data_IF_311344808640
#
_entry.id   IF_311344808640
#
_cell.length_a   1.000
_cell.length_b   1.000
_cell.length_c   1.000
_cell.angle_alpha   90.00
_cell.angle_beta   90.00
_cell.angle_gamma   90.00
#
_symmetry.space_group_name_H-M   'P 1'
#
loop_
_entity.id
_entity.type
_entity.pdbx_description
1 polymer ?
#
# COMPACT_ATOMS: atom_id res chain seq x y z
N UNK A 1 -15.52 48.15 1.80
CA UNK A 1 -15.19 49.52 2.23
C UNK A 1 -13.15 49.32 1.99
N UNK A 2 -13.21 49.36 0.77
CA UNK A 2 -11.62 49.77 0.17
C UNK A 2 -10.53 49.13 0.65
N UNK A 3 -10.26 48.32 -0.69
CA UNK A 3 -9.02 48.38 -1.40
C UNK A 3 -7.64 48.55 -0.95
N UNK A 4 -6.30 47.94 -1.96
CA UNK A 4 -5.39 48.28 -2.19
C UNK A 4 -4.23 47.21 -2.46
N UNK A 5 -4.24 46.38 -3.36
CA UNK A 5 -3.20 46.61 -4.73
C UNK A 5 -1.78 47.45 -3.98
N UNK A 6 -0.54 46.70 -4.23
CA UNK A 6 0.68 47.49 -4.15
C UNK A 6 1.12 46.54 -5.76
N UNK A 7 1.40 47.20 -6.84
CA UNK A 7 2.07 46.63 -7.53
C UNK A 7 3.63 47.45 -7.57
N UNK A 8 5.15 46.69 -7.47
CA UNK A 8 6.54 46.99 -7.78
C UNK A 8 6.82 46.53 -9.00
N UNK A 9 7.28 47.32 -9.54
CA UNK A 9 7.96 47.55 -10.83
C UNK A 9 9.61 47.85 -10.51
N UNK A 10 10.63 46.66 -11.14
CA UNK A 10 11.74 47.41 -11.42
C UNK A 10 12.24 47.19 -12.54
N UNK A 11 12.46 48.25 -13.19
CA UNK A 11 13.35 47.98 -14.75
C UNK A 11 14.45 48.33 -14.55
N UNK A 12 15.63 47.39 -14.84
CA UNK A 12 16.82 47.39 -15.54
C UNK A 12 17.08 47.48 -17.03
N UNK A 13 17.81 48.39 -17.35
CA UNK A 13 17.82 48.88 -18.58
C UNK A 13 18.94 48.78 -19.18
N UNK A 14 19.16 47.66 -20.46
CA UNK A 14 19.95 48.45 -21.58
C UNK A 14 21.75 47.77 -21.35
N UNK A 15 21.83 46.78 -22.45
CA UNK A 15 23.23 47.18 -22.93
C UNK A 15 23.06 46.30 -24.29
N UNK A 16 23.47 46.60 -25.45
CA UNK A 16 23.05 46.14 -27.09
C UNK A 16 24.09 45.25 -27.39
N UNK A 17 23.49 44.25 -27.86
CA UNK A 17 24.47 43.39 -28.88
C UNK A 17 23.76 42.05 -29.82
N UNK A 18 23.10 42.22 -30.75
CA UNK A 18 22.40 42.00 -31.54
C UNK A 18 22.92 40.11 -31.85
N UNK A 19 21.65 39.65 -31.74
CA UNK A 19 21.28 38.76 -32.96
C UNK A 19 19.58 38.14 -32.29
N UNK A 20 18.43 38.42 -33.36
CA UNK A 20 17.53 38.08 -33.57
C UNK A 20 17.53 37.06 -34.71
N UNK A 21 16.94 35.88 -34.77
CA UNK A 21 15.46 35.46 -35.03
C UNK A 21 15.05 34.37 -34.21
N UNK A 22 15.27 33.73 -32.87
CA UNK A 22 14.85 32.92 -31.85
C UNK A 22 13.66 33.16 -31.23
N UNK A 23 13.56 34.30 -31.08
CA UNK A 23 12.32 34.98 -29.83
C UNK A 23 11.14 35.03 -30.58
N UNK A 24 11.59 35.44 -32.09
CA UNK A 24 9.77 35.38 -32.48
C UNK A 24 9.21 34.07 -32.91
N UNK A 25 9.73 32.68 -33.04
CA UNK A 25 9.02 31.42 -32.80
C UNK A 25 8.31 31.47 -31.80
N UNK A 26 9.52 31.65 -30.61
CA UNK A 26 8.89 30.91 -29.61
C UNK A 26 7.86 31.72 -29.45
N UNK A 27 7.52 32.99 -29.13
CA UNK A 27 6.37 33.60 -28.99
C UNK A 27 4.80 33.41 -29.78
N UNK A 28 5.01 32.60 -31.54
CA UNK A 28 3.99 32.47 -32.25
C UNK A 28 3.83 30.93 -31.63
N UNK A 29 4.69 29.88 -31.46
CA UNK A 29 4.43 28.57 -30.45
C UNK A 29 3.63 28.79 -29.06
N UNK A 30 3.78 29.56 -28.43
CA UNK A 30 2.88 29.86 -27.14
C UNK A 30 1.53 30.45 -27.55
N UNK A 31 1.63 31.47 -28.59
CA UNK A 31 0.35 31.52 -28.51
C UNK A 31 -0.40 30.98 -29.41
N UNK A 32 0.33 29.79 -30.38
CA UNK A 32 -0.26 29.07 -30.45
C UNK A 32 -0.69 27.64 -29.31
N UNK A 33 -0.19 27.25 -28.73
CA UNK A 33 -0.83 26.60 -27.38
C UNK A 33 -1.73 27.17 -26.49
N UNK A 34 -1.71 28.80 -25.92
CA UNK A 34 -2.58 28.80 -25.85
C UNK A 34 -3.80 28.97 -26.42
N UNK A 35 -3.62 29.27 -27.86
CA UNK A 35 -5.21 29.45 -28.54
C UNK A 35 -5.51 27.66 -28.31
N UNK A 36 -5.06 26.95 -28.61
CA UNK A 36 -5.09 25.40 -28.37
C UNK A 36 -5.78 25.02 -26.66
N UNK A 37 -5.41 25.83 -26.13
CA UNK A 37 -5.98 25.52 -24.44
C UNK A 37 -7.22 26.09 -24.82
N UNK A 38 -7.34 27.34 -24.83
CA UNK A 38 -8.58 28.10 -25.33
C UNK A 38 -10.12 27.44 -25.51
N UNK A 39 -9.20 26.99 -26.72
CA UNK A 39 -10.33 26.15 -27.34
C UNK A 39 -10.50 24.82 -27.10
N UNK A 40 -9.93 24.14 -25.89
CA UNK A 40 -9.98 22.89 -25.05
C UNK A 40 -10.79 23.10 -23.87
N UNK A 41 -10.48 24.63 -23.47
CA UNK A 41 -11.70 25.20 -22.20
C UNK A 41 -13.10 25.72 -22.76
N UNK A 42 -12.98 25.80 -23.95
CA UNK A 42 -14.59 26.21 -24.46
C UNK A 42 -15.07 24.93 -25.22
N UNK A 43 -14.64 23.68 -25.76
CA UNK A 43 -14.91 22.29 -25.69
C UNK A 43 -15.25 21.89 -24.54
N UNK A 44 -15.04 21.99 -23.17
CA UNK A 44 -15.05 21.28 -22.08
C UNK A 44 -16.19 21.64 -20.99
N UNK A 45 -16.14 23.41 -21.24
CA UNK A 45 -17.42 24.10 -20.97
C UNK A 45 -19.00 23.90 -21.49
N UNK A 46 -18.78 23.27 -22.84
CA UNK A 46 -19.47 23.10 -23.77
C UNK A 46 -20.47 21.46 -23.76
N UNK A 47 -19.48 20.92 -22.69
CA UNK A 47 -19.54 19.44 -22.24
C UNK A 47 -20.18 19.42 -21.70
N UNK A 48 -20.07 20.75 -20.43
CA UNK A 48 -20.35 20.46 -19.11
C UNK A 48 -21.61 21.02 -19.13
N UNK A 49 -22.16 21.66 -20.27
CA UNK A 49 -23.54 22.58 -20.24
C UNK A 49 -24.31 21.37 -21.35
N UNK A 50 -23.72 20.15 -21.90
CA UNK A 50 -24.25 19.17 -22.28
C UNK A 50 -24.68 18.19 -21.25
N UNK A 51 -23.81 17.61 -20.34
CA UNK A 51 -24.17 17.30 -19.22
C UNK A 51 -25.25 17.65 -18.45
N UNK A 52 -25.47 18.94 -17.82
CA UNK A 52 -25.97 19.43 -17.13
C UNK A 52 -27.55 19.67 -17.79
N UNK A 53 -27.67 19.54 -19.00
CA UNK A 53 -29.13 19.47 -19.43
C UNK A 53 -29.49 18.02 -19.30
N UNK A 54 -28.34 17.09 -19.94
CA UNK A 54 -28.68 15.81 -19.75
C UNK A 54 -29.07 15.64 -18.48
N UNK A 55 -28.54 15.59 -17.11
CA UNK A 55 -28.85 15.55 -15.77
C UNK A 55 -30.16 15.87 -15.59
N UNK A 56 -30.47 17.44 -16.27
CA UNK A 56 -31.95 18.04 -15.63
C UNK A 56 -32.75 17.21 -16.08
N UNK A 57 -32.75 16.61 -17.77
CA UNK A 57 -33.90 16.13 -18.30
C UNK A 57 -33.97 14.44 -17.68
N UNK A 58 -32.93 14.00 -17.11
CA UNK A 58 -33.07 12.86 -16.40
C UNK A 58 -33.76 12.51 -14.86
N UNK A 59 -33.71 13.86 -14.45
CA UNK A 59 -34.31 14.14 -12.81
C UNK A 59 -35.62 14.60 -13.70
N UNK A 60 -35.95 15.14 -14.52
CA UNK A 60 -37.83 14.96 -14.62
C UNK A 60 -38.19 14.01 -15.02
N UNK A 61 -37.31 13.20 -16.15
CA UNK A 61 -37.60 12.06 -16.70
C UNK A 61 -38.19 11.02 -15.15
N UNK A 62 -37.28 10.95 -14.47
CA UNK A 62 -37.07 10.15 -12.80
C UNK A 62 -38.95 10.75 -12.25
N UNK A 63 -38.16 12.05 -12.15
CA UNK A 63 -40.10 12.70 -11.61
C UNK A 63 -41.20 12.39 -12.01
N UNK A 64 -41.29 12.21 -13.00
CA UNK A 64 -42.67 11.90 -13.99
C UNK A 64 -42.40 10.34 -13.43
N UNK A 65 -42.06 9.74 -14.08
CA UNK A 65 -42.07 7.95 -13.46
C UNK A 65 -42.64 8.17 -12.17
N UNK A 66 -41.90 8.71 -11.09
CA UNK A 66 -42.61 8.54 -9.72
C UNK A 66 -43.51 8.61 -9.30
N UNK A 67 -43.87 10.53 -9.82
CA UNK A 67 -45.37 10.72 -9.90
C UNK A 67 -46.72 9.56 -10.55
N UNK A 68 -46.02 8.92 -11.54
CA UNK A 68 -46.68 7.86 -12.22
C UNK A 68 -47.15 6.93 -12.02
N UNK A 69 -46.15 6.21 -10.83
CA UNK A 69 -45.92 5.14 -10.13
C UNK A 69 -46.92 5.09 -8.58
N UNK A 70 -46.87 6.22 -8.33
CA UNK A 70 -47.43 6.79 -7.11
C UNK A 70 -49.15 6.91 -7.33
N UNK A 71 -50.17 6.97 -8.51
CA UNK A 71 -51.20 6.80 -8.94
C UNK A 71 -51.68 5.66 -9.06
N UNK A 72 -50.60 4.59 -9.69
CA UNK A 72 -51.07 3.57 -9.71
C UNK A 72 -51.28 2.29 -9.12
N UNK A 73 -51.04 3.02 -7.41
CA UNK A 73 -51.17 2.10 -6.32
C UNK A 73 -52.43 2.15 -4.98
N UNK A 74 -54.06 1.85 -5.76
CA UNK A 74 -54.33 1.26 -5.18
C UNK A 74 -55.35 0.36 -5.70
N UNK A 75 -54.69 -0.38 -5.01
CA UNK A 75 -56.00 -2.22 -5.02
C UNK A 75 -55.10 -3.03 -4.29
N UNK A 76 -55.71 -3.66 -3.15
CA UNK A 76 -54.73 -4.90 -2.14
C UNK A 76 -54.72 -6.26 -3.13
N UNK A 77 -53.68 -6.46 -3.19
CA UNK A 77 -53.50 -8.08 -3.64
C UNK A 77 -52.01 -8.28 -2.76
N UNK A 78 -52.53 -8.97 -1.66
CA UNK A 78 -51.62 -9.99 -0.94
C UNK A 78 -50.37 -10.98 -1.81
N UNK A 79 -49.70 -10.40 -2.47
CA UNK A 79 -48.14 -10.75 -3.27
C UNK A 79 -47.18 -10.96 -2.14
N UNK A 80 -46.78 -11.57 -1.30
CA UNK A 80 -45.06 -11.49 -0.41
C UNK A 80 -44.34 -11.00 -1.55
N UNK A 81 -44.32 -9.66 -1.72
CA UNK A 81 -43.05 -8.80 -2.72
C UNK A 81 -41.99 -9.36 -1.84
N UNK A 82 -41.42 -9.89 -2.99
CA UNK A 82 -39.81 -9.78 -2.74
C UNK A 82 -38.88 -8.69 -2.61
N UNK A 83 -37.92 -8.53 -2.04
CA UNK A 83 -38.03 -7.17 -1.41
C UNK A 83 -36.60 -6.76 -2.51
N UNK A 84 -37.35 -5.69 -3.36
CA UNK A 84 -36.45 -5.47 -4.66
C UNK A 84 -35.81 -3.58 -4.80
N UNK A 85 -35.82 -3.48 -3.31
CA UNK A 85 -34.97 -2.41 -2.91
C UNK A 85 -33.68 -2.76 -3.32
N UNK A 86 -32.84 -1.81 -3.79
CA UNK A 86 -31.48 -2.01 -3.38
C UNK A 86 -31.03 -1.25 -1.51
N UNK A 87 -30.34 -1.91 -1.07
CA UNK A 87 -29.98 -2.19 0.49
C UNK A 87 -28.46 -1.20 0.31
N UNK A 88 -28.80 0.19 1.25
CA UNK A 88 -27.13 0.88 1.51
C UNK A 88 -26.84 0.70 3.17
N UNK A 89 -25.75 0.14 3.19
CA UNK A 89 -24.81 -0.35 4.72
C UNK A 89 -24.03 0.37 5.02
N UNK A 90 -23.57 1.78 5.62
CA UNK A 90 -22.23 2.30 6.39
C UNK A 90 -21.30 1.06 6.61
N UNK A 91 -20.14 1.10 5.85
CA UNK A 91 -19.13 0.06 6.59
C UNK A 91 -17.73 1.15 6.27
N UNK A 92 -17.66 2.23 7.03
CA UNK A 92 -16.62 3.06 6.41
C UNK A 92 -17.04 4.09 5.02
N UNK A 93 -17.34 3.38 4.08
CA UNK A 93 -18.28 3.74 2.88
C UNK A 93 -19.14 3.32 2.88
N UNK A 94 -20.79 4.11 1.99
CA UNK A 94 -22.02 2.85 1.30
C UNK A 94 -21.48 2.12 0.69
N UNK A 95 -21.60 0.68 1.57
CA UNK A 95 -22.17 -0.81 0.61
C UNK A 95 -23.44 -0.83 0.01
N UNK A 96 -23.68 -1.04 -1.41
CA UNK A 96 -24.73 -1.01 -2.15
C UNK A 96 -25.19 -2.57 -2.22
N UNK A 97 -26.43 -2.83 -2.16
CA UNK A 97 -26.38 -4.42 -2.41
C UNK A 97 -27.81 -4.73 -2.91
N UNK A 98 -27.77 -5.41 -3.83
CA UNK A 98 -29.04 -5.17 -5.04
C UNK A 98 -29.94 -6.41 -4.26
N UNK A 99 -31.00 -6.74 -4.59
CA UNK A 99 -31.93 -7.81 -4.39
C UNK A 99 -31.26 -8.74 -5.00
N UNK A 100 -31.00 -8.69 -6.06
CA UNK A 100 -29.97 -10.13 -6.80
C UNK A 100 -28.87 -10.74 -6.14
N UNK A 101 -28.21 -9.49 -5.05
CA UNK A 101 -26.84 -10.07 -4.29
C UNK A 101 -25.72 -9.47 -5.49
N UNK A 102 -25.77 -7.98 -5.78
CA UNK A 102 -24.86 -7.70 -6.79
C UNK A 102 -24.22 -6.95 -5.27
N UNK A 103 -23.19 -6.68 -4.86
CA UNK A 103 -22.68 -5.33 -4.16
C UNK A 103 -21.52 -4.56 -4.85
N UNK A 104 -21.77 -3.26 -4.66
CA UNK A 104 -20.81 -2.25 -4.50
C UNK A 104 -20.17 -1.66 -3.56
N UNK A 105 -18.92 -1.56 -3.29
CA UNK A 105 -18.55 -0.13 -2.27
C UNK A 105 -17.80 0.27 -3.10
N UNK A 106 -17.27 1.59 -2.78
CA UNK A 106 -16.08 2.51 -3.23
C UNK A 106 -15.20 2.03 -1.66
N UNK A 107 -13.79 2.52 -2.01
CA UNK A 107 -12.66 2.27 -1.21
C UNK A 107 -11.71 3.37 -1.11
N UNK A 108 -10.73 3.54 -0.29
CA UNK A 108 -10.30 4.45 -0.57
C UNK A 108 -9.09 4.48 1.15
N UNK A 109 -7.80 5.50 0.55
CA UNK A 109 -7.53 5.64 1.91
C UNK A 109 -6.21 6.75 1.70
N UNK A 110 -5.92 7.03 2.78
CA UNK A 110 -5.10 8.60 2.66
C UNK A 110 -4.07 8.11 3.87
N UNK A 111 -2.95 8.53 3.69
CA UNK A 111 -1.66 8.19 4.47
C UNK A 111 -0.95 9.55 4.49
N UNK A 112 -0.58 10.09 5.46
CA UNK A 112 0.33 11.44 5.06
C UNK A 112 1.08 11.27 6.43
N UNK A 113 2.72 11.04 5.98
CA UNK A 113 3.95 10.94 6.63
C UNK A 113 4.82 12.22 6.98
N UNK A 114 5.05 11.83 8.13
CA UNK A 114 6.07 13.11 8.04
C UNK A 114 7.26 12.57 9.34
N UNK A 115 8.81 12.88 8.93
CA UNK A 115 9.52 12.07 9.61
C UNK A 115 11.43 12.61 10.08
N UNK A 116 12.32 12.43 10.85
CA UNK A 116 13.56 12.87 10.49
C UNK A 116 14.43 11.98 10.81
N UNK A 117 14.73 11.81 9.77
CA UNK A 117 16.36 10.88 9.76
C UNK A 117 18.13 11.56 10.11
N UNK A 118 18.51 10.93 11.13
CA UNK A 118 19.85 11.93 11.56
C UNK A 118 20.76 11.46 10.62
N UNK A 119 21.87 11.74 10.25
CA UNK A 119 22.68 11.81 9.52
C UNK A 119 24.37 11.68 10.02
N UNK A 120 24.99 10.18 9.75
CA UNK A 120 26.23 10.03 10.21
C UNK A 120 26.97 11.35 9.63
N UNK A 121 28.12 11.37 10.32
CA UNK A 121 29.22 12.64 10.74
C UNK A 121 30.20 11.94 8.43
N UNK A 122 29.73 13.22 7.76
CA UNK A 122 30.30 12.95 6.44
C UNK A 122 29.46 12.54 5.45
N UNK A 123 28.06 11.67 5.91
CA UNK A 123 27.42 11.51 4.67
C UNK A 123 26.31 13.25 4.71
N UNK A 124 26.27 13.19 3.69
CA UNK A 124 25.36 14.54 3.07
C UNK A 124 24.60 13.98 2.07
N UNK A 125 23.41 14.53 2.51
CA UNK A 125 22.36 13.49 1.50
C UNK A 125 21.28 14.75 1.57
N UNK A 126 20.48 15.09 0.52
CA UNK A 126 19.94 15.85 0.83
C UNK A 126 18.27 15.86 1.21
N UNK A 127 17.83 14.35 1.44
CA UNK A 127 16.75 13.62 1.96
C UNK A 127 16.86 13.81 3.22
N UNK A 128 17.80 13.56 4.08
CA UNK A 128 18.49 13.21 5.30
C UNK A 128 17.82 14.74 6.00
N UNK A 129 17.88 14.41 7.91
CA UNK A 129 16.36 15.51 8.24
C UNK A 129 15.00 15.26 8.20
N UNK A 130 14.56 16.20 8.36
CA UNK A 130 13.03 16.43 8.32
C UNK A 130 12.54 16.04 6.73
N UNK A 131 11.57 15.66 6.84
CA UNK A 131 10.61 15.60 5.14
C UNK A 131 9.17 15.17 5.19
N UNK A 132 8.13 15.22 4.79
CA UNK A 132 6.71 14.70 4.91
C UNK A 132 6.55 14.85 3.31
N UNK A 133 5.25 13.75 3.54
CA UNK A 133 5.17 13.28 1.94
C UNK A 133 3.62 12.65 2.05
N UNK A 134 2.73 12.66 0.93
CA UNK A 134 1.62 11.59 0.94
C UNK A 134 2.08 10.07 0.60
N UNK A 135 2.19 9.52 1.47
CA UNK A 135 3.02 8.39 1.46
C UNK A 135 2.05 7.26 0.70
N UNK A 136 0.36 7.30 0.85
CA UNK A 136 -0.23 6.54 -0.49
C UNK A 136 -1.56 7.46 -0.25
N UNK A 137 -2.13 7.67 -1.28
CA UNK A 137 -3.75 8.15 -1.81
C UNK A 137 -4.26 7.26 -2.74
N UNK A 138 -5.05 5.88 -2.22
CA UNK A 138 -5.73 5.34 -2.62
C UNK A 138 -7.02 4.83 -2.87
N UNK A 139 -7.48 4.96 -4.11
CA UNK A 139 -9.19 4.94 -4.59
C UNK A 139 -9.27 3.53 -5.57
N UNK A 140 -10.48 3.40 -4.82
CA UNK A 140 -11.27 2.08 -5.53
C UNK A 140 -12.00 1.28 -4.80
N UNK A 141 -12.38 -0.27 -5.85
CA UNK A 141 -13.70 -0.21 -5.38
C UNK A 141 -13.84 -1.71 -5.22
N UNK A 142 -14.88 -2.31 -4.53
CA UNK A 142 -14.61 -4.06 -5.15
C UNK A 142 -16.58 -4.27 -4.58
N UNK A 143 -16.39 -5.46 -5.03
CA UNK A 143 -18.01 -6.05 -4.69
C UNK A 143 -17.89 -7.18 -5.13
N UNK A 144 -19.26 -8.22 -5.08
CA UNK A 144 -19.69 -9.34 -5.74
C UNK A 144 -20.92 -8.84 -6.39
N UNK A 145 -20.93 -9.76 -7.15
CA UNK A 145 -21.32 -10.73 -8.69
C UNK A 145 -21.85 -12.17 -8.23
N UNK A 146 -23.24 -12.27 -8.37
CA UNK A 146 -24.48 -13.17 -8.16
C UNK A 146 -23.61 -14.98 -8.94
N UNK A 147 -23.75 -16.10 -8.26
CA UNK A 147 -22.54 -16.77 -8.66
C UNK A 147 -21.46 -17.26 -8.36
N UNK A 148 -20.86 -16.22 -7.21
CA UNK A 148 -20.00 -16.43 -6.56
C UNK A 148 -18.54 -16.04 -6.95
N UNK A 149 -18.69 -14.82 -8.06
CA UNK A 149 -17.69 -14.15 -8.28
C UNK A 149 -17.52 -12.58 -7.57
N UNK A 150 -16.31 -12.16 -7.52
CA UNK A 150 -16.12 -11.10 -6.88
C UNK A 150 -15.24 -10.08 -7.62
N UNK A 151 -14.71 -8.85 -7.21
CA UNK A 151 -13.92 -8.00 -7.86
C UNK A 151 -13.16 -7.24 -6.81
N UNK A 152 -11.95 -6.78 -7.26
CA UNK A 152 -11.60 -5.25 -6.90
C UNK A 152 -11.04 -4.73 -8.12
N UNK A 153 -10.74 -3.37 -8.07
CA UNK A 153 -9.89 -2.46 -8.42
C UNK A 153 -9.58 -1.53 -7.80
N UNK A 154 -8.43 -0.97 -7.26
CA UNK A 154 -7.61 -0.46 -6.39
C UNK A 154 -6.35 0.55 -7.46
N UNK A 155 -6.38 2.34 -7.01
CA UNK A 155 -5.32 2.11 -7.82
C UNK A 155 -5.07 3.54 -6.75
N UNK A 156 -2.98 3.69 -6.87
CA UNK A 156 -2.58 4.89 -6.18
C UNK A 156 -2.18 5.97 -7.27
N UNK A 157 -2.53 7.04 -6.17
CA UNK A 157 -2.38 8.46 -7.29
C UNK A 157 -1.57 9.37 -5.91
N UNK A 158 -0.60 8.76 -5.01
CA UNK A 158 -0.12 9.79 -4.71
C UNK A 158 1.49 10.12 -5.37
N UNK A 159 1.77 8.93 -6.36
CA UNK A 159 2.84 9.54 -7.02
C UNK A 159 2.50 10.54 -7.93
N UNK A 160 3.50 10.81 -8.79
CA UNK A 160 3.72 11.35 -10.03
C UNK A 160 2.66 11.22 -11.42
N UNK A 161 2.96 9.22 -11.05
CA UNK A 161 1.82 8.38 -11.96
C UNK A 161 1.00 7.57 -11.35
N UNK A 162 -0.37 7.04 -11.58
CA UNK A 162 -1.31 6.42 -11.76
C UNK A 162 -0.51 5.37 -11.59
N UNK A 163 -0.55 4.22 -10.12
CA UNK A 163 -0.13 2.81 -10.44
C UNK A 163 -1.61 1.93 -10.01
N UNK A 164 -1.49 1.02 -10.80
CA UNK A 164 -2.70 -0.06 -10.53
C UNK A 164 -2.01 -1.13 -9.18
N UNK A 165 -2.70 -0.52 -8.13
CA UNK A 165 -2.29 -1.33 -7.16
C UNK A 165 -3.05 -2.86 -7.14
N UNK A 166 -4.42 -2.98 -7.23
CA UNK A 166 -5.24 -4.14 -6.89
C UNK A 166 -6.10 -4.46 -8.19
N UNK A 167 -5.71 -5.37 -9.26
CA UNK A 167 -6.86 -5.41 -10.33
C UNK A 167 -7.28 -6.53 -10.38
N UNK A 168 -8.20 -7.50 -9.52
CA UNK A 168 -8.26 -8.81 -9.88
C UNK A 168 -9.78 -9.29 -10.10
N UNK A 169 -10.65 -10.31 -10.49
CA UNK A 169 -11.34 -11.22 -10.22
C UNK A 169 -11.09 -12.40 -8.91
N UNK A 170 -12.32 -12.96 -8.29
CA UNK A 170 -12.74 -13.69 -7.62
C UNK A 170 -13.47 -14.93 -8.17
N UNK A 171 -13.30 -16.06 -8.01
CA UNK A 171 -14.30 -17.22 -7.68
C UNK A 171 -14.72 -18.26 -6.74
N UNK A 172 -16.12 -18.32 -5.63
CA UNK A 172 -15.62 -18.80 -4.61
C UNK A 172 -16.68 -20.19 -4.99
N UNK A 173 -15.24 -21.04 -5.29
CA UNK A 173 -15.91 -22.35 -5.49
C UNK A 173 -16.30 -23.21 -4.69
N UNK A 174 -16.20 -22.82 -3.29
CA UNK A 174 -16.71 -24.18 -2.30
C UNK A 174 -16.82 -23.05 -0.85
N UNK A 175 -16.91 -23.36 0.05
CA UNK A 175 -17.36 -22.48 1.55
C UNK A 175 -15.63 -22.66 1.93
N UNK A 176 -14.85 -23.21 1.27
CA UNK A 176 -13.05 -23.10 2.08
C UNK A 176 -12.54 -22.61 1.02
N UNK A 177 -12.80 -22.96 -0.49
CA UNK A 177 -11.78 -22.87 -1.92
C UNK A 177 -12.45 -21.67 -2.31
N UNK A 178 -11.21 -20.11 -2.52
CA UNK A 178 -11.27 -19.28 -3.42
C UNK A 178 -10.60 -19.03 -4.97
N UNK A 179 -10.66 -18.93 -5.93
CA UNK A 179 -9.35 -18.83 -6.68
C UNK A 179 -9.70 -17.02 -6.93
N UNK A 180 -8.17 -16.73 -7.10
CA UNK A 180 -8.17 -15.63 -7.82
C UNK A 180 -7.38 -14.89 -9.47
N UNK A 181 -8.31 -14.45 -10.17
CA UNK A 181 -7.28 -14.03 -11.29
C UNK A 181 -7.25 -12.12 -11.43
N UNK A 182 -5.83 -12.36 -11.93
CA UNK A 182 -5.20 -10.40 -12.10
C UNK A 182 -4.45 -10.07 -11.08
N UNK A 183 -3.90 -8.78 -11.17
CA UNK A 183 -3.18 -8.14 -10.17
C UNK A 183 -3.11 -8.36 -8.98
N UNK A 184 -2.49 -9.23 -8.26
CA UNK A 184 -2.56 -9.08 -6.66
C UNK A 184 -1.02 -9.25 -6.50
N UNK A 185 -1.35 -9.25 -4.33
CA UNK A 185 -0.59 -9.77 -3.79
C UNK A 185 0.13 -11.23 -3.93
N UNK A 186 1.73 -11.83 -4.59
CA UNK A 186 1.90 -13.17 -4.19
C UNK A 186 1.92 -13.66 -2.57
N UNK A 187 1.67 -14.75 -2.02
CA UNK A 187 1.79 -15.10 -0.85
C UNK A 187 2.55 -14.94 -0.18
N UNK A 188 3.27 -14.08 0.44
CA UNK A 188 4.84 -13.62 1.14
C UNK A 188 4.67 -13.49 2.80
N UNK A 189 4.83 -14.12 4.03
CA UNK A 189 5.04 -13.28 5.10
C UNK A 189 3.49 -13.00 5.73
N UNK A 190 3.68 -12.80 7.28
CA UNK A 190 2.80 -12.22 8.07
C UNK A 190 1.95 -11.16 7.74
N UNK A 191 3.31 -9.97 7.65
CA UNK A 191 3.44 -8.41 8.01
C UNK A 191 3.43 -7.88 6.13
N UNK A 192 3.92 -8.75 5.66
CA UNK A 192 3.77 -8.07 4.03
C UNK A 192 2.73 -8.38 3.43
N UNK A 193 1.57 -9.44 3.99
CA UNK A 193 0.30 -9.79 4.06
C UNK A 193 -0.57 -8.82 4.11
N UNK A 194 -0.46 -8.37 5.75
CA UNK A 194 -1.47 -7.73 6.44
C UNK A 194 -1.19 -6.23 5.88
N UNK A 195 -2.49 -5.63 5.38
CA UNK A 195 -2.77 -4.27 5.21
C UNK A 195 -1.73 -3.26 6.35
N UNK A 196 -1.49 -2.38 4.85
CA UNK A 196 -0.48 -1.44 5.25
C UNK A 196 -1.74 -0.64 5.92
N UNK A 197 -2.56 -0.76 6.30
CA UNK A 197 -3.44 -0.07 6.90
C UNK A 197 -3.46 -0.32 8.36
N UNK A 198 -2.76 -1.47 8.55
CA UNK A 198 -2.11 -2.26 10.08
C UNK A 198 -1.81 -2.93 10.45
N UNK A 199 -0.11 -1.79 9.89
CA UNK A 199 0.85 -2.14 10.65
C UNK A 199 1.21 -1.51 12.07
N UNK A 200 2.12 -2.45 13.03
CA UNK A 200 2.38 -1.95 14.22
C UNK A 200 3.00 -0.53 14.24
N UNK A 201 4.24 -0.09 13.27
CA UNK A 201 5.24 0.81 13.19
C UNK A 201 4.50 1.30 11.63
N UNK A 202 5.09 3.04 11.21
CA UNK A 202 4.82 3.92 10.35
C UNK A 202 5.79 2.65 9.27
N UNK A 203 6.88 2.16 8.94
CA UNK A 203 6.58 1.08 8.26
C UNK A 203 6.68 -0.24 8.60
N UNK A 204 6.84 -1.39 7.48
CA UNK A 204 7.13 -2.63 8.15
C UNK A 204 8.69 -2.78 8.41
N UNK A 205 8.83 -4.02 8.99
CA UNK A 205 10.16 -4.58 9.56
C UNK A 205 10.99 -4.05 8.36
N UNK A 206 12.55 -4.24 7.90
CA UNK A 206 13.80 -3.68 7.26
C UNK A 206 13.55 -4.87 6.38
N UNK A 207 13.13 -6.53 6.84
CA UNK A 207 13.27 -8.02 6.22
C UNK A 207 11.64 -7.68 4.96
N UNK A 208 10.89 -7.53 5.08
CA UNK A 208 9.97 -7.11 4.50
C UNK A 208 9.78 -5.80 3.81
N UNK A 209 10.37 -5.17 3.82
CA UNK A 209 10.94 -4.23 3.31
C UNK A 209 11.72 -4.57 1.79
N UNK A 210 12.78 -5.42 1.93
CA UNK A 210 13.52 -5.86 1.42
C UNK A 210 14.03 -6.42 0.71
N UNK A 211 13.05 -8.06 1.18
CA UNK A 211 12.62 -9.26 0.55
C UNK A 211 10.95 -8.86 -0.06
N UNK A 212 10.49 -7.94 0.21
CA UNK A 212 8.86 -7.71 -0.13
C UNK A 212 8.69 -7.95 -1.44
N UNK A 213 7.50 -8.55 -2.03
CA UNK A 213 7.37 -8.91 -3.29
C UNK A 213 5.86 -7.71 -4.20
N UNK A 214 6.53 -7.50 -5.10
CA UNK A 214 5.52 -6.19 -5.65
C UNK A 214 4.07 -7.39 -5.87
N UNK A 215 3.46 -6.41 -6.28
CA UNK A 215 2.01 -7.25 -6.53
C UNK A 215 2.41 -7.46 -7.98
N UNK A 216 1.36 -8.59 -8.58
CA UNK A 216 2.13 -9.10 -9.96
C UNK A 216 0.89 -9.92 -10.95
N UNK A 217 0.75 -9.49 -11.56
CA UNK A 217 -0.78 -10.49 -12.59
C UNK A 217 -0.41 -12.09 -12.60
N UNK A 218 -1.79 -12.84 -12.14
CA UNK A 218 -1.53 -14.31 -11.88
C UNK A 218 -2.78 -15.03 -11.76
N UNK A 219 -2.60 -15.89 -11.20
CA UNK A 219 -4.07 -17.31 -10.77
C UNK A 219 -3.78 -17.81 -9.70
N UNK A 220 -4.31 -17.33 -8.30
CA UNK A 220 -3.83 -18.20 -7.61
C UNK A 220 -5.24 -18.69 -7.07
N UNK A 221 -4.84 -19.99 -5.82
CA UNK A 221 -6.16 -20.13 -4.96
C UNK A 221 -6.11 -20.09 -3.80
N UNK A 222 -6.93 -20.06 -2.55
CA UNK A 222 -6.90 -20.01 -1.22
C UNK A 222 -7.80 -21.11 -0.78
N UNK A 223 -7.58 -21.60 0.26
CA UNK A 223 -8.42 -22.88 1.01
C UNK A 223 -8.08 -22.44 2.15
N UNK A 224 -9.30 -22.35 2.61
CA UNK A 224 -9.45 -22.04 4.29
C UNK A 224 -10.23 -22.79 4.89
N UNK A 225 -9.89 -23.76 5.93
CA UNK A 225 -10.54 -24.76 6.65
C UNK A 225 -10.61 -25.07 7.96
N UNK A 226 -11.32 -24.77 8.67
CA UNK A 226 -10.69 -24.69 10.70
C UNK A 226 -9.75 -23.69 10.85
N UNK A 227 -8.85 -24.11 11.36
CA UNK A 227 -7.48 -23.33 11.82
C UNK A 227 -6.51 -23.79 10.77
N UNK A 228 -6.55 -23.86 9.70
CA UNK A 228 -5.91 -24.19 8.77
C UNK A 228 -5.89 -23.20 7.33
N UNK A 229 -5.01 -22.52 6.78
CA UNK A 229 -4.90 -21.80 5.61
C UNK A 229 -3.88 -22.22 4.68
N UNK A 230 -4.09 -22.45 3.51
CA UNK A 230 -3.27 -22.76 2.15
C UNK A 230 -3.15 -21.77 1.36
N UNK A 231 -2.36 -21.63 0.46
CA UNK A 231 -2.34 -19.96 -0.29
C UNK A 231 -1.31 -21.01 -1.53
N UNK A 232 -1.81 -20.78 -2.73
CA UNK A 232 -0.99 -21.18 -3.80
C UNK A 232 -1.36 -19.78 -5.32
N UNK A 233 0.12 -20.02 -5.78
CA UNK A 233 -0.52 -19.07 -7.35
C UNK A 233 0.89 -19.44 -8.00
N UNK A 234 0.86 -18.98 -9.44
CA UNK A 234 1.20 -18.67 -10.04
C UNK A 234 1.33 -17.44 -10.87
N UNK A 235 2.48 -16.70 -10.75
CA UNK A 235 2.32 -15.16 -11.30
C UNK A 235 3.42 -14.62 -11.97
N UNK A 236 2.98 -13.83 -13.60
CA UNK A 236 4.07 -13.30 -14.27
C UNK A 236 4.32 -11.95 -13.91
N UNK A 237 4.56 -11.15 -14.18
CA UNK A 237 5.20 -9.54 -14.08
C UNK A 237 3.78 -8.43 -13.54
N UNK A 238 4.32 -7.34 -13.13
CA UNK A 238 3.43 -6.28 -12.84
C UNK A 238 2.40 -5.45 -13.95
N UNK A 239 1.19 -5.36 -13.83
CA UNK A 239 0.51 -5.01 -15.21
C UNK A 239 1.02 -3.59 -15.96
N UNK A 240 1.69 -3.02 -14.97
CA UNK A 240 2.11 -2.02 -16.08
C UNK A 240 3.52 -2.37 -16.61
N UNK A 241 3.81 -3.52 -16.61
CA UNK A 241 5.11 -4.26 -17.32
C UNK A 241 4.89 -5.17 -18.34
N UNK A 242 3.04 -5.71 -18.69
CA UNK A 242 2.72 -6.73 -19.65
C UNK A 242 3.01 -5.99 -21.39
N UNK A 243 3.51 -4.91 -21.36
CA UNK A 243 3.07 -4.27 -22.66
C UNK A 243 4.81 -4.29 -23.13
N UNK A 244 5.46 -4.42 -22.30
CA UNK A 244 6.74 -4.64 -22.56
C UNK A 244 7.08 -6.29 -22.94
N UNK A 245 8.14 -5.80 -24.06
CA UNK A 245 8.53 -7.32 -24.64
C UNK A 245 9.49 -7.88 -24.34
N UNK A 246 9.99 -7.73 -22.98
CA UNK A 246 10.94 -8.24 -21.97
C UNK A 246 10.11 -8.86 -21.02
N UNK A 247 8.54 -8.81 -21.31
CA UNK A 247 7.87 -9.09 -19.95
C UNK A 247 7.70 -10.88 -19.37
N UNK A 248 8.54 -11.08 -19.56
CA UNK A 248 8.34 -12.71 -19.69
C UNK A 248 9.00 -13.89 -18.18
N UNK A 249 9.15 -12.74 -17.08
CA UNK A 249 9.43 -13.07 -15.74
C UNK A 249 8.02 -14.46 -15.55
N UNK A 250 8.43 -15.23 -14.68
CA UNK A 250 7.49 -15.73 -13.83
C UNK A 250 7.74 -16.26 -12.36
N UNK A 251 6.46 -16.48 -11.43
CA UNK A 251 6.54 -16.74 -9.82
C UNK A 251 5.92 -17.98 -9.78
N UNK A 252 6.35 -19.27 -8.91
CA UNK A 252 5.46 -19.59 -8.04
C UNK A 252 5.53 -19.31 -6.68
N UNK A 253 4.54 -19.24 -5.80
CA UNK A 253 4.31 -18.54 -4.49
C UNK A 253 2.97 -19.98 -3.90
N UNK A 254 3.78 -19.94 -3.03
CA UNK A 254 3.23 -20.67 -1.29
C UNK A 254 3.10 -20.06 -0.11
N UNK A 255 2.08 -20.03 0.87
CA UNK A 255 2.21 -19.95 2.14
C UNK A 255 0.94 -20.64 2.97
N UNK A 256 1.47 -21.64 3.75
CA UNK A 256 0.66 -21.86 4.32
C UNK A 256 0.46 -21.56 6.30
N UNK A 257 -0.75 -21.53 6.90
CA UNK A 257 -0.81 -20.70 7.79
C UNK A 257 -2.10 -21.99 8.89
N UNK A 258 -1.47 -22.50 9.95
CA UNK A 258 -2.29 -23.20 11.26
C UNK A 258 -2.67 -21.99 12.34
N UNK A 259 -3.81 -21.50 12.49
CA UNK A 259 -3.79 -20.83 13.10
C UNK A 259 -4.39 -20.81 14.35
N UNK A 260 -4.98 -21.85 15.08
CA UNK A 260 -5.93 -22.44 16.15
C UNK A 260 -6.11 -21.20 17.03
N UNK A 261 -7.10 -21.31 17.68
CA UNK A 261 -6.91 -20.34 19.65
C UNK A 261 -6.94 -21.22 20.36
N UNK A 262 -6.19 -20.54 21.33
CA UNK A 262 -5.78 -21.48 22.41
C UNK A 262 -6.52 -20.52 23.29
N UNK A 263 -7.28 -21.40 24.42
CA UNK A 263 -8.21 -20.59 25.16
C UNK A 263 -8.83 -19.16 24.97
N UNK A 264 -8.35 -18.18 25.24
CA UNK A 264 -9.05 -17.05 24.76
C UNK A 264 -8.31 -16.33 23.35
N UNK A 265 -6.94 -16.88 23.44
CA UNK A 265 -5.93 -16.17 22.28
C UNK A 265 -6.05 -17.00 21.46
N UNK A 266 -5.60 -16.08 20.05
CA UNK A 266 -5.19 -16.38 18.57
C UNK A 266 -4.03 -16.96 18.55
N UNK A 267 -3.46 -17.93 18.35
CA UNK A 267 -2.36 -18.54 18.04
C UNK A 267 -1.51 -18.26 15.87
N UNK A 268 -1.05 -18.12 15.82
CA UNK A 268 -0.48 -18.10 14.35
C UNK A 268 0.71 -18.58 13.93
N UNK A 269 0.87 -19.70 13.29
CA UNK A 269 2.02 -20.42 12.45
C UNK A 269 2.24 -20.34 11.17
N UNK A 270 3.10 -19.92 10.29
CA UNK A 270 2.75 -19.80 9.22
C UNK A 270 4.57 -20.26 8.53
N UNK A 271 4.09 -20.81 7.68
CA UNK A 271 5.40 -20.02 6.98
C UNK A 271 5.27 -20.03 4.80
N UNK A 272 5.92 -19.83 4.13
CA UNK A 272 6.21 -19.10 2.95
C UNK A 272 7.43 -19.57 1.44
N UNK A 273 6.93 -19.92 0.63
CA UNK A 273 8.21 -20.12 -0.21
C UNK A 273 7.37 -19.05 -1.53
N UNK A 274 8.86 -18.84 -2.03
CA UNK A 274 8.70 -17.85 -3.35
C UNK A 274 9.72 -18.22 -4.13
N UNK A 275 9.48 -18.33 -5.75
CA UNK A 275 10.52 -19.30 -6.84
C UNK A 275 9.82 -18.01 -7.63
N UNK A 276 11.03 -17.00 -8.15
CA UNK A 276 10.77 -16.22 -9.42
C UNK A 276 11.82 -16.68 -10.31
N UNK A 277 11.86 -16.66 -11.19
CA UNK A 277 13.17 -17.09 -12.52
C UNK A 277 12.38 -15.65 -13.82
N UNK A 278 13.39 -14.74 -13.48
CA UNK A 278 14.13 -13.23 -14.00
C UNK A 278 13.71 -13.41 -15.68
N UNK A 279 14.14 -14.48 -16.37
CA UNK A 279 14.32 -14.81 -17.54
C UNK A 279 14.04 -13.77 -18.24
N UNK A 280 14.06 -12.75 -19.30
CA UNK A 280 14.35 -11.65 -20.09
C UNK A 280 13.85 -10.38 -19.07
N UNK A 281 13.05 -10.41 -18.61
CA UNK A 281 12.33 -9.37 -17.56
C UNK A 281 13.76 -8.37 -16.83
N UNK A 282 14.76 -9.14 -16.30
CA UNK A 282 16.14 -8.29 -15.55
C UNK A 282 17.00 -9.18 -15.48
N UNK A 283 18.29 -8.89 -15.53
CA UNK A 283 19.60 -9.28 -15.23
C UNK A 283 20.22 -9.26 -13.64
N UNK A 284 19.53 -8.55 -12.84
CA UNK A 284 19.78 -8.02 -11.44
C UNK A 284 18.75 -7.83 -10.82
N UNK A 285 18.78 -8.29 -9.67
CA UNK A 285 17.90 -8.21 -8.25
C UNK A 285 18.83 -6.96 -7.25
N UNK A 286 18.29 -6.23 -6.74
CA UNK A 286 18.50 -5.38 -5.59
C UNK A 286 17.97 -5.40 -4.33
N UNK A 287 18.67 -5.76 -3.06
CA UNK A 287 17.85 -5.50 -2.08
C UNK A 287 18.66 -4.71 -0.96
N UNK A 288 17.35 -3.45 -0.93
CA UNK A 288 17.92 -2.66 0.00
C UNK A 288 16.48 -1.91 1.24
N UNK A 289 16.90 -1.03 1.59
CA UNK A 289 15.89 -0.33 2.78
C UNK A 289 15.81 0.92 3.15
N UNK A 290 15.11 1.83 3.09
CA UNK A 290 14.82 3.20 4.37
C UNK A 290 15.11 3.20 5.50
N UNK A 291 15.81 3.68 6.38
CA UNK A 291 16.11 3.82 7.51
C UNK A 291 14.40 4.12 8.48
N UNK A 292 13.90 3.20 8.88
CA UNK A 292 12.47 3.13 9.07
C UNK A 292 11.34 3.86 8.70
N UNK A 293 11.52 4.92 8.07
CA UNK A 293 10.08 6.03 7.29
C UNK A 293 10.65 5.87 6.06
N UNK A 294 10.20 6.24 5.32
CA UNK A 294 9.66 6.16 4.02
C UNK A 294 10.27 7.81 3.02
N UNK A 295 10.62 8.87 4.17
CA UNK A 295 10.31 10.18 3.45
C UNK A 295 12.05 9.90 3.16
N UNK A 296 12.77 9.90 3.84
CA UNK A 296 14.15 10.22 3.54
C UNK A 296 14.24 9.11 1.99
N UNK A 297 15.28 9.35 1.10
CA UNK A 297 15.53 8.88 -0.21
C UNK A 297 17.01 7.58 -0.23
N UNK A 298 17.76 8.36 0.67
CA UNK A 298 18.23 7.35 1.20
C UNK A 298 18.84 5.81 1.53
N UNK A 299 19.67 5.41 1.80
CA UNK A 299 20.14 3.80 2.05
C UNK A 299 21.47 3.43 2.48
N UNK A 300 21.33 3.34 3.48
CA UNK A 300 22.37 2.68 4.37
C UNK A 300 22.93 1.58 4.20
N UNK A 301 22.19 0.60 4.21
CA UNK A 301 22.20 -0.66 3.44
C UNK A 301 21.49 -0.93 2.27
N UNK A 302 21.81 -1.61 1.10
CA UNK A 302 22.40 -1.54 -0.42
C UNK A 302 23.25 -2.52 -1.33
N UNK A 303 22.33 -4.19 -1.48
CA UNK A 303 23.26 -5.10 -2.07
C UNK A 303 23.99 -4.07 -3.33
N UNK A 304 23.07 -3.18 -3.95
CA UNK A 304 23.69 -2.50 -5.35
C UNK A 304 22.98 -3.50 -6.08
N UNK A 305 23.70 -3.51 -7.65
CA UNK A 305 23.05 -4.55 -8.70
C UNK A 305 23.15 -6.00 -8.34
N UNK A 306 22.72 -6.70 -7.88
CA UNK A 306 23.29 -8.40 -8.38
C UNK A 306 22.89 -9.10 -9.33
N UNK A 307 24.33 -9.87 -10.07
CA UNK A 307 23.19 -10.37 -11.46
C UNK A 307 22.56 -11.76 -11.58
N UNK A 308 21.71 -11.96 -11.84
CA UNK A 308 20.50 -13.00 -11.26
C UNK A 308 20.26 -13.68 -12.09
N UNK A 309 19.90 -14.88 -12.45
CA UNK A 309 18.60 -15.33 -13.04
C UNK A 309 17.72 -15.85 -12.41
N UNK A 310 17.72 -16.26 -11.25
CA UNK A 310 16.10 -16.40 -10.53
C UNK A 310 16.53 -16.50 -9.26
N UNK A 311 15.62 -16.11 -8.19
CA UNK A 311 15.13 -15.81 -6.69
C UNK A 311 14.74 -17.36 -6.02
N UNK A 312 15.33 -17.49 -5.06
CA UNK A 312 14.38 -18.78 -4.43
C UNK A 312 14.10 -18.07 -2.72
N UNK A 313 13.07 -17.17 -2.41
CA UNK A 313 12.85 -17.06 -0.84
C UNK A 313 12.03 -17.95 -0.09
N UNK A 314 12.17 -18.10 1.28
CA UNK A 314 11.81 -18.86 1.65
C UNK A 314 11.11 -18.24 3.59
N UNK A 315 9.87 -18.20 3.77
CA UNK A 315 9.72 -17.57 5.36
C UNK A 315 9.09 -18.35 6.32
N UNK A 316 9.53 -18.07 8.04
CA UNK A 316 8.61 -18.47 8.87
C UNK A 316 8.44 -17.31 9.60
N UNK A 317 6.92 -17.77 10.24
CA UNK A 317 5.98 -16.40 10.68
C UNK A 317 5.19 -17.24 12.12
N UNK A 318 5.21 -16.49 12.78
CA UNK A 318 4.34 -16.51 14.53
C UNK A 318 4.24 -15.49 14.81
N UNK A 319 2.87 -15.85 15.35
CA UNK A 319 2.05 -14.68 15.93
C UNK A 319 1.37 -14.59 17.24
N UNK A 320 0.83 -14.54 18.31
CA UNK A 320 -0.08 -14.56 19.44
C UNK A 320 -0.27 -13.69 19.74
N UNK A 321 -1.82 -13.71 20.11
CA UNK A 321 -2.95 -12.61 20.31
C UNK A 321 -3.41 -12.70 21.36
N UNK A 322 -3.19 -12.03 22.64
CA UNK A 322 -4.66 -12.80 23.70
C UNK A 322 -4.15 -11.63 24.72
N UNK A 323 -6.10 -10.65 24.21
CA UNK A 323 -6.40 -9.27 25.21
C UNK A 323 -6.11 -8.66 24.86
N UNK A 324 -4.90 -7.50 25.33
CA UNK A 324 -4.50 -6.39 24.89
C UNK A 324 -3.22 -6.69 24.65
N UNK A 325 -2.28 -8.00 24.26
CA UNK A 325 -1.39 -8.22 24.34
C UNK A 325 -1.15 -8.90 23.28
N UNK A 326 -0.55 -8.56 22.47
CA UNK A 326 -0.01 -9.26 21.25
C UNK A 326 1.59 -9.18 20.96
N UNK A 327 2.01 -10.77 20.27
CA UNK A 327 3.78 -10.77 19.91
C UNK A 327 3.91 -11.22 18.09
N UNK A 328 4.78 -10.94 17.65
CA UNK A 328 4.34 -11.66 16.27
C UNK A 328 6.41 -11.43 15.91
N UNK A 329 6.86 -12.73 14.90
CA UNK A 329 8.12 -12.51 14.73
C UNK A 329 8.05 -13.14 13.37
N UNK A 330 9.34 -12.92 12.24
CA UNK A 330 8.91 -13.28 11.02
C UNK A 330 10.77 -13.70 10.68
N UNK A 331 11.53 -14.68 9.67
CA UNK A 331 12.43 -14.53 9.39
C UNK A 331 12.50 -15.45 8.18
N UNK A 332 12.88 -14.71 6.80
CA UNK A 332 13.29 -14.53 5.69
C UNK A 332 14.38 -14.75 5.30
N UNK A 333 14.79 -15.76 4.51
CA UNK A 333 16.22 -15.73 3.85
C UNK A 333 15.95 -16.03 1.94
N UNK A 334 16.50 -14.87 1.13
CA UNK A 334 16.51 -14.37 0.46
C UNK A 334 18.05 -15.25 -0.95
N UNK A 335 17.85 -16.74 -1.28
CA UNK A 335 18.73 -16.95 -2.24
C UNK A 335 18.59 -16.08 -3.47
N UNK A 336 19.68 -15.88 -4.10
CA UNK A 336 20.09 -15.21 -5.26
C UNK A 336 21.02 -16.29 -6.02
N UNK A 337 20.27 -16.98 -7.34
CA UNK A 337 20.78 -18.18 -8.25
C UNK A 337 21.59 -16.63 -9.51
N UNK A 338 23.06 -16.73 -9.28
CA UNK A 338 24.10 -16.04 -10.44
C UNK A 338 24.06 -16.52 -11.24
N UNK A 339 24.08 -15.84 -12.40
CA UNK A 339 24.63 -16.65 -13.98
C UNK A 339 26.32 -17.14 -13.82
N UNK A 340 26.40 -17.96 -14.83
CA UNK A 340 28.05 -18.46 -14.74
C UNK A 340 28.22 -19.35 -13.69
N UNK A 341 29.68 -18.84 -13.11
CA UNK A 341 30.74 -19.29 -11.91
C UNK A 341 30.39 -18.49 -10.94
N UNK A 342 29.65 -17.42 -10.54
CA UNK A 342 29.63 -16.36 -9.61
C UNK A 342 28.66 -17.37 -8.59
N UNK A 343 29.38 -17.43 -7.26
CA UNK A 343 28.64 -17.90 -6.08
C UNK A 343 27.20 -17.32 -5.81
N UNK A 344 26.43 -17.77 -5.56
CA UNK A 344 25.10 -17.69 -5.50
C UNK A 344 25.20 -17.16 -3.88
N UNK A 345 24.73 -16.20 -3.37
CA UNK A 345 24.28 -15.25 -2.29
C UNK A 345 23.22 -15.62 -1.72
N UNK A 346 22.73 -16.00 -0.04
CA UNK A 346 21.63 -16.36 0.64
C UNK A 346 21.75 -15.31 1.45
N UNK A 347 20.56 -14.00 1.48
CA UNK A 347 20.22 -12.93 2.32
C UNK A 347 19.76 -13.64 3.62
N UNK A 348 19.72 -12.79 4.64
CA UNK A 348 18.90 -13.11 6.11
C UNK A 348 18.05 -12.00 6.33
N UNK A 349 17.00 -11.97 7.01
CA UNK A 349 16.31 -10.81 7.67
C UNK A 349 15.33 -12.12 8.54
N UNK A 350 15.01 -10.78 9.43
CA UNK A 350 14.02 -11.27 10.58
C UNK A 350 13.83 -10.12 11.74
N UNK A 351 12.42 -10.16 12.25
CA UNK A 351 11.96 -9.52 13.49
C UNK A 351 11.20 -9.96 14.78
N UNK A 352 11.55 -9.40 15.37
CA UNK A 352 10.32 -9.81 16.71
C UNK A 352 9.81 -8.71 17.56
N UNK A 353 8.34 -8.48 17.21
CA UNK A 353 7.43 -7.30 18.29
C UNK A 353 6.84 -7.90 18.66
N UNK A 354 6.46 -6.49 20.07
CA UNK A 354 5.25 -7.02 20.96
C UNK A 354 4.56 -6.23 21.21
N UNK A 355 3.25 -6.26 21.25
CA UNK A 355 2.77 -4.83 21.58
C UNK A 355 1.45 -4.67 22.40
N UNK A 356 0.93 -3.63 23.56
CA UNK A 356 0.27 -4.12 24.48
C UNK A 356 -0.74 -2.37 23.85
N UNK A 357 -2.18 -3.08 24.32
CA UNK A 357 -3.17 -1.56 24.38
C UNK A 357 -3.17 -1.25 25.62
N UNK A 358 -3.38 0.11 26.23
CA UNK A 358 -3.28 0.59 26.76
C UNK A 358 -4.77 1.03 27.92
N UNK A 359 -5.55 0.55 26.62
CA UNK A 359 -7.21 1.22 27.05
C UNK A 359 -7.60 -0.10 26.58
N UNK A 360 -8.52 0.04 27.47
CA UNK A 360 -9.30 -1.23 28.10
C UNK A 360 -10.50 -1.88 27.15
N UNK A 361 -9.84 -3.37 27.24
CA UNK A 361 -10.88 -4.35 26.46
C UNK A 361 -10.42 -4.29 24.59
N UNK A 362 -9.29 -3.26 24.20
CA UNK A 362 -8.68 -3.27 22.81
C UNK A 362 -8.08 -4.51 22.63
N UNK A 363 -7.56 -4.96 21.36
CA UNK A 363 -7.06 -6.23 21.18
C UNK A 363 -6.89 -5.74 19.27
N UNK A 364 -5.51 -6.22 19.38
CA UNK A 364 -5.54 -6.65 17.98
C UNK A 364 -6.46 -7.32 17.20
N UNK A 365 -6.34 -6.85 15.94
CA UNK A 365 -7.30 -7.29 14.85
C UNK A 365 -6.39 -9.13 14.32
N UNK A 366 -7.52 -9.55 13.72
CA UNK A 366 -6.97 -11.00 13.17
C UNK A 366 -7.87 -11.38 12.46
N UNK A 367 -7.56 -11.57 11.10
CA UNK A 367 -8.68 -12.36 10.20
C UNK A 367 -7.86 -13.42 8.43
N UNK A 368 -8.32 -14.37 8.44
CA UNK A 368 -7.58 -15.15 7.00
C UNK A 368 -6.23 -14.92 7.02
N UNK A 369 -5.29 -15.46 8.29
CA UNK A 369 -4.01 -15.39 8.14
C UNK A 369 -3.11 -14.39 8.41
N UNK A 370 -3.81 -13.01 8.66
CA UNK A 370 -2.99 -11.50 8.90
C UNK A 370 -3.66 -11.15 9.90
N UNK A 371 -2.67 -9.79 10.41
CA UNK A 371 -3.33 -8.78 11.00
C UNK A 371 -4.54 -8.17 10.63
N UNK A 372 -5.25 -8.00 11.04
CA UNK A 372 -6.77 -7.02 10.67
C UNK A 372 -6.72 -5.79 11.82
N UNK A 373 -8.21 -5.04 10.83
CA UNK A 373 -8.76 -3.83 11.33
C UNK A 373 -8.62 -3.53 12.75
N UNK A 374 -8.20 -2.89 14.49
CA UNK A 374 -8.04 -2.53 15.35
C UNK A 374 -9.50 -1.89 15.41
N UNK A 375 -10.96 -2.44 16.29
CA UNK A 375 -11.86 -2.22 16.48
C UNK A 375 -11.98 -0.85 17.96
N UNK A 376 -11.86 0.05 18.22
CA UNK A 376 -11.52 0.77 19.23
C UNK A 376 -13.16 0.44 19.90
N UNK A 377 -13.05 -0.07 21.70
CA UNK A 377 -14.16 -0.77 22.64
C UNK A 377 -15.06 0.34 22.85
N UNK A 378 -14.17 1.57 22.92
CA UNK A 378 -14.88 3.21 23.29
C UNK A 378 -14.18 4.40 21.95
N UNK A 379 -14.72 3.86 20.69
CA UNK A 379 -14.23 4.78 19.81
C UNK A 379 -14.54 6.51 20.13
N UNK A 380 -13.99 7.18 19.90
CA UNK A 380 -14.49 8.71 19.60
C UNK A 380 -15.66 9.37 19.59
N UNK A 381 -16.33 9.11 18.28
CA UNK A 381 -17.24 9.11 17.84
C UNK A 381 -18.65 8.76 18.84
N UNK A 382 -18.27 7.80 19.77
CA UNK A 382 -19.43 7.65 21.10
C UNK A 382 -18.55 8.00 22.33
N UNK A 383 -18.37 9.09 22.43
CA UNK A 383 -17.58 10.01 23.86
C UNK A 383 -16.46 8.77 24.24
N UNK A 384 -15.79 7.79 23.67
CA UNK A 384 -14.65 7.52 23.97
C UNK A 384 -13.06 8.18 23.65
N UNK A 385 -12.17 7.77 23.97
CA UNK A 385 -10.81 8.07 23.47
C UNK A 385 -10.16 7.32 22.51
N UNK A 386 -10.94 6.39 21.77
CA UNK A 386 -10.44 5.19 21.48
C UNK A 386 -9.47 4.16 21.80
N UNK A 387 -8.70 3.71 20.73
CA UNK A 387 -7.79 2.13 21.52
C UNK A 387 -6.27 3.33 21.37
N UNK A 388 -5.61 2.99 22.71
CA UNK A 388 -4.41 3.08 22.43
C UNK A 388 -3.52 2.24 22.52
N UNK A 389 -2.37 1.97 21.48
CA UNK A 389 -1.27 0.97 21.79
C UNK A 389 0.04 1.24 21.95
N UNK A 390 0.84 0.44 22.10
CA UNK A 390 2.34 0.65 22.56
C UNK A 390 2.75 -0.75 22.13
N UNK A 391 3.95 -0.29 21.20
CA UNK A 391 4.86 -1.40 20.11
C UNK A 391 6.57 -1.68 20.18
N UNK A 392 7.18 -2.44 20.21
CA UNK A 392 8.78 -2.58 21.00
C UNK A 392 8.47 -3.71 19.51
N UNK A 393 9.96 -3.14 19.10
CA UNK A 393 9.88 -4.15 17.60
C UNK A 393 11.99 -4.17 17.78
N UNK A 394 12.56 -5.23 17.88
CA UNK A 394 14.04 -5.80 17.29
C UNK A 394 13.36 -6.33 16.28
N UNK A 395 14.81 -5.67 14.64
CA UNK A 395 14.15 -5.95 13.30
C UNK A 395 16.30 -6.03 13.06
N UNK A 396 16.27 -7.29 11.99
CA UNK A 396 17.79 -7.67 11.75
C UNK A 396 17.92 -7.73 10.37
N UNK A 397 18.50 -7.52 9.31
CA UNK A 397 18.74 -7.70 8.35
C UNK A 397 20.68 -7.57 7.93
N UNK A 398 20.59 -9.09 7.29
CA UNK A 398 22.04 -8.84 7.08
C UNK A 398 21.92 -9.27 5.48
N UNK A 399 22.73 -8.19 4.70
CA UNK A 399 22.65 -8.44 3.12
C UNK A 399 24.29 -8.69 2.98
N UNK A 400 25.06 -9.30 3.64
CA UNK A 400 26.46 -10.11 2.97
C UNK A 400 26.70 -11.07 3.08
N UNK A 401 26.60 -11.62 1.83
CA UNK A 401 26.95 -13.31 1.49
C UNK A 401 27.85 -13.38 0.00
N UNK A 402 28.39 -14.25 -0.41
CA UNK A 402 29.13 -14.60 -1.48
C UNK A 402 29.56 -13.28 -2.30
N UNK A 403 30.47 -12.73 -1.58
CA UNK A 403 31.35 -11.37 -1.84
C UNK A 403 30.61 -10.09 -2.39
N UNK A 404 28.83 -10.23 -1.91
CA UNK A 404 27.92 -9.26 -2.11
C UNK A 404 28.11 -8.70 -1.01
N UNK A 405 28.49 -7.03 -0.62
CA UNK A 405 28.60 -6.32 0.80
C UNK A 405 27.48 -5.66 0.28
N UNK A 406 26.49 -5.69 1.22
CA UNK A 406 25.13 -4.50 1.34
C UNK A 406 24.82 -4.20 2.49
N UNK A 407 25.42 -4.86 3.30
CA UNK A 407 25.64 -4.13 4.98
C UNK A 407 24.60 -4.88 5.83
N UNK A 408 24.58 -4.61 6.97
CA UNK A 408 23.67 -5.34 8.37
C UNK A 408 23.32 -4.33 9.05
N UNK A 409 21.81 -4.35 9.62
CA UNK A 409 21.25 -3.76 9.89
C UNK A 409 20.48 -4.39 11.31
N UNK A 410 20.92 -3.78 12.86
CA UNK A 410 19.83 -3.93 13.66
C UNK A 410 19.39 -2.98 13.99
N UNK A 411 17.60 -3.01 14.12
CA UNK A 411 16.61 -1.94 14.27
C UNK A 411 16.16 -1.85 15.94
N UNK A 412 16.18 -1.39 17.14
CA UNK A 412 15.81 -1.15 17.84
C UNK A 412 14.14 -0.12 18.11
N UNK A 413 12.97 -0.52 17.89
CA UNK A 413 12.18 0.29 17.46
C UNK A 413 11.01 0.50 18.81
N UNK A 414 10.58 1.63 19.06
CA UNK A 414 9.63 1.96 19.63
C UNK A 414 8.35 2.78 18.55
N UNK A 415 7.00 2.39 18.99
CA UNK A 415 6.02 2.70 18.58
C UNK A 415 4.74 2.66 19.35
N UNK A 416 3.91 3.98 18.74
CA UNK A 416 2.81 4.38 19.50
C UNK A 416 1.58 4.72 18.48
N UNK A 417 0.72 4.11 18.80
CA UNK A 417 -0.58 3.56 17.43
C UNK A 417 -1.66 4.38 18.45
N UNK A 418 -2.47 5.13 18.06
CA UNK A 418 -3.77 6.02 18.44
C UNK A 418 -4.48 5.63 17.30
N UNK A 419 -5.63 4.72 17.79
CA UNK A 419 -6.80 4.54 16.81
C UNK A 419 -8.64 5.13 17.41
N UNK A 420 -8.18 6.60 16.80
CA UNK A 420 -9.69 6.75 17.50
C UNK A 420 -10.90 6.20 17.47
N UNK A 421 -10.79 5.84 16.07
CA UNK A 421 -12.52 5.48 15.02
C UNK A 421 -11.99 4.18 14.57
N UNK A 422 -12.97 3.15 13.95
CA UNK A 422 -12.70 1.83 12.97
C UNK A 422 -11.79 2.25 11.70
N UNK A 423 -12.12 3.61 11.56
CA UNK A 423 -11.11 4.45 10.32
C UNK A 423 -10.24 5.17 10.28
N UNK A 424 -9.40 5.74 11.68
CA UNK A 424 -8.71 6.78 11.72
C UNK A 424 -7.66 6.07 12.55
N UNK A 425 -6.18 6.59 12.38
CA UNK A 425 -5.16 6.26 13.31
C UNK A 425 -4.53 7.20 13.03
N UNK A 426 -3.44 7.45 13.89
CA UNK A 426 -2.44 8.35 14.12
C UNK A 426 -1.21 7.38 14.82
N UNK A 427 -0.16 7.37 13.87
CA UNK A 427 1.12 6.87 14.68
C UNK A 427 2.43 7.42 14.80
N UNK A 428 3.25 7.02 15.76
CA UNK A 428 4.22 7.56 15.99
C UNK A 428 5.49 6.12 16.29
N UNK A 429 6.31 6.85 15.02
CA UNK A 429 7.81 5.37 16.07
C UNK A 429 8.99 5.85 15.65
N UNK A 430 9.91 5.75 16.37
CA UNK A 430 11.48 5.68 16.43
C UNK A 430 11.93 4.38 16.68
N UNK A 431 12.98 5.04 16.07
CA UNK A 431 14.30 4.02 15.35
C UNK A 431 15.57 4.67 16.16
N UNK A 432 16.02 3.40 16.27
CA UNK A 432 17.72 3.45 16.89
C UNK A 432 18.10 2.29 16.00
N UNK A 433 18.84 2.47 14.77
CA UNK A 433 19.50 1.95 13.65
C UNK A 433 21.25 1.34 13.72
N UNK A 434 21.55 0.44 14.03
CA UNK A 434 22.94 0.41 14.03
C UNK A 434 23.28 -0.30 12.82
N UNK A 435 24.58 0.73 12.15
CA UNK A 435 24.68 -0.40 10.40
C UNK A 435 26.22 -1.00 10.96
N UNK A 436 26.55 -2.33 10.15
CA UNK A 436 27.36 -2.65 10.45
C UNK A 436 27.90 -2.46 8.57
N UNK A 437 29.19 -2.54 8.32
CA UNK A 437 29.68 -2.70 6.95
C UNK A 437 28.54 -2.34 5.51
N UNK A 438 28.17 -1.02 6.75
CA UNK A 438 27.04 -0.06 5.42
C UNK A 438 27.60 0.26 4.00
N UNK A 439 26.53 0.36 3.47
CA UNK A 439 26.98 0.36 2.23
C UNK A 439 27.10 2.13 1.76
N UNK A 440 26.93 3.18 2.58
CA UNK A 440 27.55 4.51 2.32
C UNK A 440 28.71 4.32 3.58
N UNK A 441 29.86 4.58 3.02
CA UNK A 441 30.36 5.43 3.93
C UNK A 441 30.73 6.91 4.98
N UNK A 442 30.70 6.81 6.26
CA UNK A 442 30.65 8.02 7.17
C UNK A 442 31.90 8.65 6.90
N UNK A 443 32.30 9.50 7.54
CA UNK A 443 33.49 10.29 7.57
C UNK A 443 34.82 9.25 7.83
N UNK A 444 35.91 9.70 7.31
CA UNK A 444 37.42 8.53 7.54
C UNK A 444 37.05 7.42 7.05
N UNK A 445 35.86 7.21 5.83
CA UNK A 445 35.61 5.88 5.90
C UNK A 445 35.00 4.56 6.45
N UNK A 446 34.54 5.01 7.42
CA UNK A 446 33.54 4.62 8.78
C UNK A 446 32.91 3.55 8.13
N UNK A 447 32.14 2.45 8.04
CA UNK A 447 31.44 1.57 7.61
C UNK A 447 30.43 1.35 8.79
N UNK A 448 30.84 1.53 10.25
CA UNK A 448 30.02 0.78 11.21
C UNK A 448 29.51 2.28 11.85
N UNK A 449 27.84 2.51 12.05
CA UNK A 449 27.36 3.86 13.02
C UNK A 449 26.50 3.23 13.20
N UNK A 450 25.42 4.72 13.46
CA UNK A 450 24.32 4.73 14.17
C UNK A 450 23.40 5.60 13.22
N UNK A 451 22.19 5.62 13.51
CA UNK A 451 21.50 6.23 12.89
C UNK A 451 19.91 6.20 13.45
N UNK A 452 19.82 7.79 13.79
CA UNK A 452 18.18 8.13 14.59
C UNK A 452 16.75 8.55 13.75
N UNK A 453 15.97 7.61 13.89
CA UNK A 453 14.96 8.04 12.87
C UNK A 453 13.57 8.17 13.41
N UNK A 454 12.51 9.02 13.53
CA UNK A 454 11.26 9.21 13.75
C UNK A 454 10.52 9.73 13.37
N UNK A 455 9.42 9.01 13.02
CA UNK A 455 8.21 9.08 12.27
C UNK A 455 7.08 9.45 12.46
N UNK A 456 6.33 10.01 11.97
CA UNK A 456 4.89 9.95 12.43
C UNK A 456 3.72 9.75 11.36
N UNK A 457 2.28 9.40 11.39
CA UNK A 457 1.38 9.03 9.71
C UNK A 457 -0.05 9.53 10.67
N UNK A 458 -0.33 10.31 9.82
CA UNK A 458 -1.97 10.27 9.73
C UNK A 458 -2.59 9.28 9.27
N UNK A 459 -3.66 8.84 9.10
CA UNK A 459 -4.01 7.62 7.93
C UNK A 459 -5.79 7.72 8.32
N UNK A 460 -6.58 7.69 7.09
CA UNK A 460 -8.11 7.49 7.47
C UNK A 460 -8.13 6.76 6.02
N UNK A 461 -9.13 5.90 6.35
CA UNK A 461 -9.48 5.09 5.13
C UNK A 461 -11.16 4.76 5.20
N UNK A 462 -11.68 4.18 3.96
CA UNK A 462 -12.99 3.86 4.23
C UNK A 462 -13.48 2.48 3.42
#
# INVERSE_FOLDING_TARGET
MNNRLIASAAAIALSAGWTAPAAAQDASAMAQELAAMRAQMAAMASRIDTLEAQLAATKAETQATTAATSAATAAPASATAANTETQIAWKGAPELTTANGWTFKPRGRLQFDAGTVSSPTGISDASTGFGSEVRRAYLGFEGKIPGGFGYRAEIDVAASAVEITDLYLTYQASKELQFTVGQHKPFWGLEELTSDLFPSFVERAAVNTAFGYERRVGVSATYAKGDVLLQGGAFTDNAADLNNDENNSYSFDGRAVFAPKIGTGQLHLGGSVHYHDLNDSASSVRYRVRPLIHTPDIRFIDTGNVRAVSELGHGLEAAYIQGPFHVASEAHWQRVDRPGALTDPTFFGGYVEAGLFLTKGDTRGYKGGVFDRVKPKRPVDKGGFGAVQVNVRYDYLDLIDAGVIGGKQDGYELGVVWTPTDYTRFMLSYGHLLYSDAFLPAASGDRNYSVDALGARAQIDF
#
